data_IF_383772907611
#
_entry.id   IF_383772907611
#
_cell.length_a   1.000
_cell.length_b   1.000
_cell.length_c   1.000
_cell.angle_alpha   90.00
_cell.angle_beta   90.00
_cell.angle_gamma   90.00
#
_symmetry.space_group_name_H-M   'P 1'
#
loop_
_entity.id
_entity.type
_entity.pdbx_description
1 polymer ?
#
# COMPACT_ATOMS: atom_id res chain seq x y z
N UNK A 1 -16.80 -38.78 -1.60
CA UNK A 1 -17.84 -37.92 -1.53
C UNK A 1 -17.85 -37.08 -0.77
N UNK A 2 -17.94 -35.46 -1.30
CA UNK A 2 -19.08 -35.06 -1.67
C UNK A 2 -19.59 -34.94 -0.23
N UNK A 3 -19.94 -33.29 -0.47
CA UNK A 3 -19.83 -32.01 -0.66
C UNK A 3 -20.00 -30.61 -0.06
N UNK A 4 -19.54 -29.90 0.09
CA UNK A 4 -19.74 -28.32 -0.10
C UNK A 4 -19.89 -27.17 0.71
N UNK A 5 -18.68 -26.67 1.26
CA UNK A 5 -18.68 -25.41 1.94
C UNK A 5 -19.40 -24.35 0.64
N UNK A 6 -20.25 -24.20 0.97
CA UNK A 6 -21.21 -22.76 -0.06
C UNK A 6 -20.54 -21.67 0.71
N UNK A 7 -20.19 -20.83 0.30
CA UNK A 7 -20.12 -19.12 0.01
C UNK A 7 -21.23 -19.00 0.73
N UNK A 8 -20.84 -17.65 2.21
CA UNK A 8 -21.54 -16.79 2.48
C UNK A 8 -20.84 -15.66 1.98
N UNK A 9 -20.35 -15.29 1.08
CA UNK A 9 -19.84 -13.67 0.80
C UNK A 9 -21.54 -12.65 0.48
N UNK A 10 -22.17 -12.23 1.76
CA UNK A 10 -22.72 -11.23 1.62
C UNK A 10 -22.24 -10.17 1.08
N UNK A 11 -22.34 -9.79 -0.21
CA UNK A 11 -22.64 -8.80 -0.85
C UNK A 11 -23.28 -7.53 0.05
N UNK A 12 -22.76 -6.76 0.53
CA UNK A 12 -23.34 -5.52 1.00
C UNK A 12 -24.06 -4.86 0.06
N UNK A 13 -24.98 -4.80 -0.29
CA UNK A 13 -26.00 -3.74 -0.93
C UNK A 13 -26.02 -2.59 -0.65
N UNK A 14 -25.50 -1.44 -1.40
CA UNK A 14 -24.90 -0.11 -1.38
C UNK A 14 -26.21 0.50 -1.30
N UNK A 15 -26.93 0.65 -0.01
CA UNK A 15 -28.14 1.10 0.16
C UNK A 15 -28.79 0.75 2.08
N UNK A 16 -28.36 -0.06 2.53
CA UNK A 16 -29.21 -0.51 3.65
C UNK A 16 -28.02 -0.64 4.86
N UNK A 17 -27.05 0.42 5.14
CA UNK A 17 -26.87 1.11 6.69
C UNK A 17 -27.03 2.30 7.34
N UNK A 18 -27.63 2.25 7.93
CA UNK A 18 -27.69 2.99 9.26
C UNK A 18 -28.94 3.99 9.36
N UNK A 19 -29.97 3.04 9.95
CA UNK A 19 -31.00 3.97 11.15
C UNK A 19 -30.72 2.33 11.78
N UNK A 20 -29.80 2.70 13.00
CA UNK A 20 -29.40 2.90 14.34
C UNK A 20 -29.77 3.72 15.15
N UNK A 21 -30.26 4.72 15.03
CA UNK A 21 -31.08 6.14 15.93
C UNK A 21 -30.94 5.69 16.94
N UNK A 22 -29.74 5.44 17.70
CA UNK A 22 -29.72 5.60 19.46
C UNK A 22 -30.22 6.87 20.11
N UNK A 23 -31.30 7.09 20.22
CA UNK A 23 -31.83 8.32 21.14
C UNK A 23 -30.82 9.49 21.93
N UNK A 24 -31.11 10.38 21.05
CA UNK A 24 -31.21 11.54 22.41
C UNK A 24 -29.22 12.03 22.39
N UNK A 25 -28.46 11.74 21.24
CA UNK A 25 -27.25 12.50 21.63
C UNK A 25 -26.44 12.41 20.34
N UNK A 26 -26.98 13.72 19.38
CA UNK A 26 -26.14 13.66 17.95
C UNK A 26 -24.73 13.76 18.18
N UNK A 27 -24.07 12.69 17.77
CA UNK A 27 -22.92 12.29 18.26
C UNK A 27 -22.48 13.06 16.15
N UNK A 28 -21.64 13.96 16.73
CA UNK A 28 -20.93 14.58 15.44
C UNK A 28 -19.84 13.54 15.27
N UNK A 29 -19.64 13.15 13.35
CA UNK A 29 -19.15 12.35 13.00
C UNK A 29 -17.46 13.09 13.05
N UNK A 30 -17.07 12.15 12.70
CA UNK A 30 -15.45 12.92 12.50
C UNK A 30 -15.40 13.73 11.58
N UNK A 31 -16.05 13.30 10.65
CA UNK A 31 -16.49 14.10 9.38
C UNK A 31 -17.23 15.43 9.36
N UNK A 32 -17.98 15.65 10.34
CA UNK A 32 -19.04 16.93 10.82
C UNK A 32 -17.97 17.57 11.95
N UNK A 33 -17.06 17.33 12.51
CA UNK A 33 -16.14 17.84 13.14
C UNK A 33 -15.02 18.18 12.31
N UNK A 34 -14.44 17.74 11.09
CA UNK A 34 -13.40 18.25 10.47
C UNK A 34 -14.23 19.17 10.17
N UNK A 35 -15.37 19.02 9.32
CA UNK A 35 -16.01 20.30 8.17
C UNK A 35 -16.30 21.62 9.62
N UNK A 36 -16.56 21.29 10.63
CA UNK A 36 -16.80 22.77 11.77
C UNK A 36 -15.21 23.11 11.61
N UNK A 37 -14.18 22.68 11.97
CA UNK A 37 -13.00 22.99 11.19
C UNK A 37 -12.65 24.19 10.97
N UNK A 38 -13.22 23.60 9.65
CA UNK A 38 -13.09 24.72 8.10
C UNK A 38 -13.98 25.77 8.22
N UNK A 39 -15.41 25.90 9.04
CA UNK A 39 -16.88 26.35 9.01
C UNK A 39 -17.05 26.46 7.34
N UNK A 40 -17.64 28.02 6.65
CA UNK A 40 -17.94 28.08 5.42
C UNK A 40 -16.66 27.74 4.36
N UNK A 41 -15.54 27.74 5.02
CA UNK A 41 -13.90 27.85 4.01
C UNK A 41 -14.35 26.50 3.24
N UNK A 42 -13.49 27.19 2.15
CA UNK A 42 -12.84 25.69 1.49
C UNK A 42 -11.76 24.90 1.76
N UNK A 43 -11.99 23.42 1.96
CA UNK A 43 -10.93 22.44 2.88
C UNK A 43 -10.04 22.27 1.64
N UNK A 44 -8.40 22.71 2.34
CA UNK A 44 -7.31 22.55 1.93
C UNK A 44 -6.19 22.11 2.80
N UNK A 45 -5.33 21.66 2.10
CA UNK A 45 -4.40 21.22 3.01
C UNK A 45 -3.29 22.84 3.35
N UNK A 46 -3.75 23.58 2.64
CA UNK A 46 -2.76 24.73 3.40
C UNK A 46 -3.26 25.54 4.19
N UNK A 47 -4.61 25.60 4.15
CA UNK A 47 -5.84 26.46 5.36
C UNK A 47 -5.53 25.50 6.56
N UNK A 48 -5.69 24.27 6.06
CA UNK A 48 -5.28 22.84 7.44
C UNK A 48 -4.62 23.12 8.16
N UNK A 49 -3.05 23.66 7.92
CA UNK A 49 -1.94 23.86 8.01
C UNK A 49 -2.00 24.67 8.74
N UNK A 50 -2.92 26.05 8.89
CA UNK A 50 -2.81 27.39 9.01
C UNK A 50 -3.78 27.29 10.37
N UNK A 51 -4.69 26.60 10.27
CA UNK A 51 -5.83 26.25 11.32
C UNK A 51 -4.85 25.59 12.45
N UNK A 52 -4.20 24.61 12.10
CA UNK A 52 -3.69 23.59 12.94
C UNK A 52 -2.14 24.72 13.75
N UNK A 53 -1.36 25.58 12.82
CA UNK A 53 -0.14 26.29 13.59
C UNK A 53 -0.82 27.46 15.24
N UNK A 54 -2.00 27.49 14.50
CA UNK A 54 -2.51 28.26 15.42
C UNK A 54 -3.55 27.76 16.28
N UNK A 55 -3.52 26.61 16.94
CA UNK A 55 -4.17 25.18 17.99
C UNK A 55 -2.63 24.91 18.91
N UNK A 56 -2.74 24.80 20.32
CA UNK A 56 -2.56 24.31 21.15
C UNK A 56 -1.85 22.87 20.70
N UNK A 57 -0.40 22.33 20.74
CA UNK A 57 -0.06 21.03 20.24
C UNK A 57 -0.86 19.88 20.29
N UNK A 58 -1.65 19.84 21.80
CA UNK A 58 -2.37 18.69 21.95
C UNK A 58 -3.71 18.78 21.38
N UNK A 59 -4.41 20.28 20.55
CA UNK A 59 -5.51 20.23 19.80
C UNK A 59 -4.93 20.15 18.21
N UNK A 60 -3.43 20.21 17.71
CA UNK A 60 -3.17 19.84 16.54
C UNK A 60 -2.58 18.36 16.19
N UNK A 61 -2.49 17.75 17.62
CA UNK A 61 -2.62 16.48 16.79
C UNK A 61 -4.13 15.76 17.13
N UNK A 62 -4.16 16.24 17.80
CA UNK A 62 -5.91 15.65 17.42
C UNK A 62 -6.67 16.05 16.46
N UNK A 63 -6.76 16.93 15.72
CA UNK A 63 -7.81 17.08 14.46
C UNK A 63 -6.59 16.73 13.17
N UNK A 64 -5.11 16.18 13.48
CA UNK A 64 -4.76 15.31 12.49
C UNK A 64 -4.77 14.25 12.75
N UNK A 65 -5.24 13.85 13.80
CA UNK A 65 -5.82 12.19 13.81
C UNK A 65 -6.80 11.76 13.51
N UNK A 66 -7.89 12.98 13.67
CA UNK A 66 -9.27 13.13 13.29
C UNK A 66 -9.08 13.05 11.55
N UNK A 67 -8.47 13.84 11.59
CA UNK A 67 -8.64 13.75 9.62
C UNK A 67 -8.06 12.56 8.98
N UNK A 68 -7.18 11.70 9.77
CA UNK A 68 -6.55 10.68 9.58
C UNK A 68 -8.40 9.53 9.52
N UNK A 69 -8.72 9.49 10.31
CA UNK A 69 -9.89 8.16 11.34
C UNK A 69 -11.13 8.38 9.88
N UNK A 70 -11.25 9.74 9.59
CA UNK A 70 -12.06 10.50 8.86
C UNK A 70 -12.05 9.92 7.03
N UNK A 71 -11.10 9.93 7.33
CA UNK A 71 -10.35 9.03 5.42
C UNK A 71 -10.77 8.01 5.69
N UNK A 72 -10.25 7.08 6.70
CA UNK A 72 -10.83 5.53 7.02
C UNK A 72 -11.98 5.26 7.10
N UNK A 73 -12.97 6.04 8.12
CA UNK A 73 -13.94 5.28 8.19
C UNK A 73 -15.07 5.87 8.04
N UNK A 74 -14.97 7.19 7.20
CA UNK A 74 -16.34 7.75 6.71
C UNK A 74 -16.08 8.33 5.59
N UNK A 75 -14.84 7.46 4.51
CA UNK A 75 -14.65 8.05 3.16
C UNK A 75 -16.28 8.00 2.14
N UNK A 76 -16.81 7.11 2.02
CA UNK A 76 -18.19 6.85 1.45
C UNK A 76 -19.44 8.38 1.87
N UNK A 77 -19.58 8.47 2.86
CA UNK A 77 -20.41 9.62 3.31
C UNK A 77 -19.78 11.32 3.14
N UNK A 78 -18.20 11.22 2.72
CA UNK A 78 -17.65 11.89 2.66
C UNK A 78 -17.55 13.16 1.42
N UNK A 79 -17.80 14.19 0.77
CA UNK A 79 -17.72 14.95 -0.38
C UNK A 79 -16.61 15.18 -0.96
N UNK A 80 -16.83 15.23 -2.15
CA UNK A 80 -15.46 15.09 -3.55
C UNK A 80 -14.38 15.91 -2.61
N UNK A 81 -14.76 17.46 -2.67
CA UNK A 81 -13.86 17.81 -2.04
C UNK A 81 -12.79 17.95 -0.94
N UNK A 82 -13.72 17.16 0.10
CA UNK A 82 -12.72 16.75 1.64
C UNK A 82 -12.19 15.52 1.05
N UNK A 83 -12.76 14.50 0.20
CA UNK A 83 -11.78 13.68 -0.27
C UNK A 83 -10.65 14.03 -0.66
N UNK A 84 -10.23 15.07 -1.59
CA UNK A 84 -9.43 15.38 -2.28
C UNK A 84 -8.30 16.08 -1.75
N UNK A 85 -8.99 16.84 -0.24
CA UNK A 85 -8.17 17.21 0.66
C UNK A 85 -7.52 16.04 1.63
N UNK A 86 -8.22 15.21 1.81
CA UNK A 86 -7.66 14.41 2.43
C UNK A 86 -6.39 13.41 2.20
N UNK A 87 -7.12 13.23 0.59
CA UNK A 87 -6.06 12.93 -0.68
C UNK A 87 -4.24 13.57 -0.51
N UNK A 88 -4.73 14.87 -0.69
CA UNK A 88 -3.94 15.75 -0.69
C UNK A 88 -2.98 15.94 0.70
N UNK A 89 -3.76 15.81 2.04
CA UNK A 89 -2.62 16.19 3.32
C UNK A 89 -2.29 14.40 3.31
N UNK A 90 -2.54 13.33 2.53
CA UNK A 90 -1.62 12.35 2.85
C UNK A 90 -0.59 12.41 1.82
N UNK A 91 -0.75 12.73 0.51
CA UNK A 91 0.40 12.91 -0.14
C UNK A 91 1.24 13.62 -0.04
N UNK A 92 1.28 14.79 0.93
CA UNK A 92 2.30 15.78 1.23
C UNK A 92 3.80 15.18 2.22
N UNK A 93 2.94 14.40 3.08
CA UNK A 93 3.55 13.74 3.71
C UNK A 93 3.76 12.22 3.90
N UNK A 94 4.13 11.89 2.99
CA UNK A 94 4.39 10.25 3.16
C UNK A 94 4.41 9.25 3.81
N UNK A 95 5.49 10.25 4.81
CA UNK A 95 6.54 9.33 5.50
C UNK A 95 5.00 9.76 7.03
N UNK A 96 5.06 10.65 7.50
CA UNK A 96 3.83 10.87 8.96
C UNK A 96 2.66 9.73 8.70
N UNK A 97 1.93 10.11 7.59
CA UNK A 97 0.90 8.73 6.99
C UNK A 97 1.11 7.75 7.27
N UNK A 98 2.22 7.41 6.78
CA UNK A 98 3.01 6.02 6.97
C UNK A 98 3.04 5.65 8.20
N UNK A 99 3.44 6.02 9.26
CA UNK A 99 3.54 6.10 10.44
C UNK A 99 2.13 6.12 11.17
N UNK A 100 1.60 6.71 11.12
CA UNK A 100 0.04 6.74 11.70
C UNK A 100 -0.68 5.55 10.89
N UNK A 101 -0.72 5.42 10.23
CA UNK A 101 -1.23 3.88 9.64
C UNK A 101 -0.42 2.37 10.39
N UNK A 102 0.52 2.40 10.17
CA UNK A 102 1.27 1.38 11.29
C UNK A 102 1.33 1.52 12.61
N UNK A 103 1.29 2.67 13.28
CA UNK A 103 1.32 2.83 14.43
C UNK A 103 -0.23 3.06 15.62
N UNK A 104 -0.74 3.37 14.05
CA UNK A 104 -2.51 3.73 15.14
C UNK A 104 -3.35 3.03 14.50
N UNK A 105 -3.13 1.90 13.66
CA UNK A 105 -4.33 1.03 13.08
C UNK A 105 -3.73 -0.54 12.70
N UNK A 106 -4.51 -1.49 12.96
CA UNK A 106 -4.24 -2.65 12.87
C UNK A 106 -2.91 -3.49 11.44
N UNK A 107 -3.09 -2.23 10.32
CA UNK A 107 -1.99 -2.69 9.04
C UNK A 107 -0.01 -3.08 9.97
N UNK A 108 -0.06 -1.99 10.65
CA UNK A 108 1.27 -2.73 11.07
C UNK A 108 1.21 -3.75 11.88
N UNK A 109 0.20 -4.32 12.35
CA UNK A 109 0.29 -5.74 12.95
C UNK A 109 0.20 -7.08 11.55
N UNK A 110 -0.22 -6.10 10.49
CA UNK A 110 -0.40 -7.34 9.46
C UNK A 110 0.39 -7.11 8.47
N UNK A 111 1.86 -6.48 8.72
CA UNK A 111 3.00 -6.32 7.58
C UNK A 111 3.55 -7.53 7.86
N UNK A 112 4.34 -8.45 6.47
CA UNK A 112 5.32 -9.32 6.29
C UNK A 112 6.60 -9.33 5.79
N UNK A 113 7.11 -9.88 6.90
CA UNK A 113 8.56 -10.19 7.06
C UNK A 113 9.47 -11.03 5.35
N UNK A 114 10.14 -10.22 4.87
CA UNK A 114 10.28 -10.76 3.46
C UNK A 114 11.74 -11.14 4.18
N UNK A 115 12.04 -12.80 3.43
CA UNK A 115 13.22 -13.07 3.36
C UNK A 115 14.12 -12.20 2.79
N UNK A 116 13.93 -11.64 1.82
CA UNK A 116 14.95 -11.16 0.74
C UNK A 116 14.50 -9.86 0.71
N UNK A 117 14.48 -8.73 1.71
CA UNK A 117 13.72 -7.60 1.20
C UNK A 117 14.67 -6.58 0.17
N UNK A 118 16.16 -6.79 -0.18
CA UNK A 118 16.51 -6.07 -1.07
C UNK A 118 16.43 -6.54 -2.18
N UNK A 119 16.16 -7.81 -2.88
CA UNK A 119 16.09 -8.36 -3.92
C UNK A 119 15.01 -7.75 -4.25
N UNK A 120 13.69 -8.06 -3.31
CA UNK A 120 11.80 -7.57 -3.94
C UNK A 120 12.29 -5.92 -4.25
N UNK A 121 12.81 -5.35 -3.67
CA UNK A 121 12.78 -3.92 -4.05
C UNK A 121 13.49 -3.91 -5.32
N UNK A 122 14.56 -4.68 -5.21
CA UNK A 122 15.31 -4.15 -6.63
C UNK A 122 13.92 -5.07 -8.06
N UNK A 123 13.68 -6.08 -7.78
CA UNK A 123 13.13 -6.35 -8.99
C UNK A 123 11.79 -5.78 -8.71
N UNK A 124 11.10 -4.84 -8.03
CA UNK A 124 10.25 -4.44 -8.09
C UNK A 124 10.51 -3.01 -8.82
N UNK A 125 11.76 -2.46 -8.75
CA UNK A 125 11.63 -1.27 -9.01
C UNK A 125 12.16 -1.29 -10.81
N UNK A 126 13.02 -2.24 -11.06
CA UNK A 126 13.22 -2.69 -12.49
C UNK A 126 11.92 -2.79 -13.47
N UNK A 127 10.88 -3.31 -12.63
CA UNK A 127 9.65 -4.01 -13.47
C UNK A 127 9.02 -2.39 -14.06
N UNK A 128 9.14 -1.54 -12.49
CA UNK A 128 8.01 -0.37 -13.22
C UNK A 128 9.23 1.12 -13.23
N UNK A 129 10.13 0.49 -13.79
CA UNK A 129 10.76 1.35 -14.62
C UNK A 129 10.33 1.80 -15.80
N UNK A 130 10.95 3.26 -16.16
CA UNK A 130 10.55 4.14 -17.20
C UNK A 130 10.05 3.68 -18.66
N UNK A 131 10.82 2.47 -19.01
CA UNK A 131 11.00 1.78 -20.24
C UNK A 131 9.96 0.09 -20.32
N UNK A 132 9.30 0.10 -19.03
CA UNK A 132 8.22 -0.68 -19.08
C UNK A 132 7.14 -0.01 -18.60
N UNK A 133 6.93 0.82 -17.90
CA UNK A 133 5.78 1.58 -17.19
C UNK A 133 5.74 3.51 -17.20
N UNK A 134 4.96 4.11 -18.33
CA UNK A 134 4.96 5.64 -18.40
C UNK A 134 5.10 5.94 -17.09
N UNK A 135 5.65 6.85 -16.25
CA UNK A 135 6.07 7.85 -15.70
C UNK A 135 5.57 7.23 -14.28
N UNK A 136 6.41 6.35 -13.71
CA UNK A 136 6.31 5.44 -12.40
C UNK A 136 6.16 6.56 -11.23
N UNK A 137 5.41 6.58 -10.28
CA UNK A 137 5.75 7.46 -9.43
C UNK A 137 6.20 6.47 -7.98
N UNK A 138 7.58 6.33 -8.18
CA UNK A 138 8.24 5.34 -7.10
C UNK A 138 8.44 5.77 -5.87
N UNK A 139 7.61 7.44 -5.66
CA UNK A 139 7.01 7.70 -3.70
C UNK A 139 5.83 6.94 -3.39
N UNK A 140 4.88 6.94 -4.52
CA UNK A 140 3.79 6.02 -4.11
C UNK A 140 3.96 4.39 -4.14
N UNK A 141 4.84 3.76 -4.82
CA UNK A 141 5.34 2.46 -4.88
C UNK A 141 5.88 2.02 -3.10
N UNK A 142 7.06 2.91 -3.16
CA UNK A 142 7.71 3.11 -1.76
C UNK A 142 6.72 3.20 -0.90
N UNK A 143 5.64 4.10 -0.73
CA UNK A 143 4.64 4.04 0.12
C UNK A 143 3.99 2.97 0.52
N UNK A 144 3.50 2.51 -0.50
CA UNK A 144 2.72 1.26 -0.85
C UNK A 144 3.15 -0.25 0.06
N UNK A 145 4.97 -0.35 -0.63
CA UNK A 145 5.42 -1.24 -0.42
C UNK A 145 5.80 -1.15 1.27
N UNK A 146 5.90 -0.31 2.22
CA UNK A 146 6.27 0.06 3.30
C UNK A 146 5.16 -0.35 4.38
N UNK A 147 4.41 -0.41 3.50
CA UNK A 147 2.51 -0.51 4.21
C UNK A 147 2.95 -2.29 4.74
N UNK A 148 3.34 -2.78 3.91
CA UNK A 148 3.29 -4.30 3.63
C UNK A 148 4.50 -4.80 3.99
N UNK A 149 5.91 -4.21 3.91
CA UNK A 149 6.87 -5.25 4.30
C UNK A 149 7.07 -3.79 5.22
N UNK A 150 7.95 -4.33 6.46
CA UNK A 150 8.82 -3.39 7.13
C UNK A 150 9.98 -3.32 6.71
N UNK A 151 10.36 -1.97 5.57
CA UNK A 151 11.27 -1.40 5.47
C UNK A 151 12.07 -1.03 6.56
N UNK A 152 13.46 -0.68 6.70
CA UNK A 152 14.18 0.44 7.65
C UNK A 152 14.22 1.66 7.19
N UNK A 153 13.98 1.60 5.78
CA UNK A 153 14.11 3.51 5.44
C UNK A 153 13.00 4.20 5.33
N UNK A 154 13.44 4.88 4.78
CA UNK A 154 12.22 5.93 4.60
C UNK A 154 11.59 6.27 3.44
N UNK A 155 10.27 6.48 3.54
CA UNK A 155 9.76 6.28 1.53
C UNK A 155 10.65 7.22 0.74
N UNK A 156 10.60 7.85 1.01
CA UNK A 156 11.76 8.94 0.11
C UNK A 156 12.83 7.99 -0.26
N UNK A 157 13.71 7.71 0.41
CA UNK A 157 15.07 7.19 0.35
C UNK A 157 14.49 5.51 -0.08
N UNK A 158 13.23 4.64 0.44
CA UNK A 158 12.78 3.63 -0.32
C UNK A 158 12.57 3.98 -1.88
N UNK A 159 12.06 5.09 -2.57
CA UNK A 159 11.65 5.81 -3.18
C UNK A 159 12.66 6.00 -4.43
N UNK A 160 13.52 6.20 -3.54
CA UNK A 160 15.22 6.52 -4.35
C UNK A 160 15.87 5.30 -4.76
N UNK A 161 15.62 4.55 -3.92
CA UNK A 161 16.15 3.32 -4.06
C UNK A 161 15.57 2.41 -5.41
N UNK A 162 14.64 2.31 -5.44
CA UNK A 162 13.71 2.08 -6.53
C UNK A 162 13.96 2.14 -7.67
N UNK A 163 14.15 3.69 -7.79
CA UNK A 163 14.27 3.80 -9.00
C UNK A 163 15.93 3.62 -9.71
N UNK A 164 16.73 3.49 -8.85
CA UNK A 164 18.00 3.57 -8.86
C UNK A 164 18.94 2.65 -8.83
N UNK A 165 18.08 1.43 -7.99
CA UNK A 165 19.01 -0.32 -8.06
C UNK A 165 18.09 -1.03 -8.83
N UNK A 166 19.10 -1.86 -9.73
CA UNK A 166 18.65 -2.92 -10.30
C UNK A 166 19.33 -4.25 -10.16
N UNK A 167 18.25 -5.44 -10.62
CA UNK A 167 18.24 -6.47 -10.01
C UNK A 167 19.68 -6.75 -10.56
N UNK A 168 20.88 -7.71 -9.83
CA UNK A 168 22.10 -8.31 -10.49
C UNK A 168 22.07 -9.72 -10.93
N UNK A 169 22.88 -10.12 -11.09
CA UNK A 169 22.88 -11.52 -11.70
C UNK A 169 23.47 -11.90 -10.32
N UNK A 170 23.80 -11.41 -9.61
CA UNK A 170 24.37 -12.67 -8.21
C UNK A 170 22.64 -12.41 -7.64
N UNK A 171 21.68 -11.68 -7.72
CA UNK A 171 20.38 -11.58 -6.81
C UNK A 171 19.51 -12.95 -7.81
N UNK A 172 20.13 -13.11 -8.93
CA UNK A 172 18.93 -14.02 -9.98
C UNK A 172 19.44 -15.53 -9.52
N UNK A 173 21.11 -15.25 -8.98
CA UNK A 173 21.17 -16.63 -8.89
C UNK A 173 21.29 -17.05 -7.34
N UNK A 174 21.00 -16.11 -6.83
CA UNK A 174 20.59 -16.29 -5.16
C UNK A 174 19.09 -16.88 -5.15
N UNK A 175 18.74 -16.60 -5.70
CA UNK A 175 17.03 -16.71 -6.19
C UNK A 175 16.64 -18.12 -6.40
N UNK A 176 17.48 -18.08 -7.69
CA UNK A 176 17.38 -19.87 -8.60
C UNK A 176 18.28 -20.56 -7.33
N UNK A 177 19.19 -20.49 -6.60
CA UNK A 177 19.66 -21.32 -5.87
C UNK A 177 18.49 -21.78 -4.34
N UNK A 178 17.40 -21.10 -3.80
CA UNK A 178 16.41 -20.60 -2.84
C UNK A 178 15.21 -21.39 -3.74
N UNK A 179 15.24 -21.75 -5.02
CA UNK A 179 13.81 -22.01 -5.97
C UNK A 179 13.93 -23.41 -5.55
N UNK A 180 12.70 -23.87 -5.10
CA UNK A 180 12.57 -25.63 -5.20
C UNK A 180 11.82 -25.72 -6.71
N UNK A 181 13.14 -25.91 -7.91
CA UNK A 181 12.72 -26.84 -8.95
C UNK A 181 11.86 -27.69 -9.00
N UNK A 182 10.88 -28.54 -9.57
CA UNK A 182 10.72 -29.48 -9.06
C UNK A 182 8.90 -29.76 -8.82
N UNK A 183 8.01 -28.80 -9.56
CA UNK A 183 6.74 -29.55 -9.34
C UNK A 183 5.84 -28.24 -10.53
N UNK A 184 6.82 -27.74 -11.32
CA UNK A 184 5.94 -27.04 -12.41
C UNK A 184 6.00 -27.83 -13.34
N UNK A 185 5.20 -27.32 -14.73
CA UNK A 185 4.79 -28.07 -15.68
C UNK A 185 6.38 -27.13 -16.90
N UNK A 186 6.43 -26.25 -16.79
CA UNK A 186 7.88 -25.54 -17.21
C UNK A 186 9.40 -26.05 -17.04
N UNK A 187 9.29 -27.46 -15.78
CA UNK A 187 10.61 -27.63 -15.01
C UNK A 187 10.84 -28.89 -16.27
N UNK A 188 9.89 -30.05 -16.55
CA UNK A 188 9.86 -30.27 -18.19
C UNK A 188 10.76 -29.83 -19.19
N UNK A 189 10.27 -28.70 -19.65
CA UNK A 189 10.90 -28.21 -20.54
C UNK A 189 12.78 -27.56 -20.41
N UNK A 190 12.63 -27.38 -19.19
CA UNK A 190 14.32 -27.35 -18.58
C UNK A 190 15.32 -28.45 -18.68
N UNK A 191 14.41 -29.80 -18.39
CA UNK A 191 14.87 -31.26 -18.67
C UNK A 191 15.38 -31.31 -20.11
N UNK A 192 14.06 -31.12 -20.81
CA UNK A 192 14.23 -31.03 -22.16
C UNK A 192 15.53 -30.67 -22.68
N UNK A 193 15.54 -29.27 -22.57
CA UNK A 193 16.43 -28.22 -23.31
C UNK A 193 17.96 -28.90 -22.90
N UNK A 194 17.89 -29.41 -21.34
CA UNK A 194 19.17 -29.50 -21.05
C UNK A 194 19.72 -30.82 -21.79
N UNK A 195 19.23 -32.02 -21.87
CA UNK A 195 19.06 -33.22 -22.78
C UNK A 195 19.54 -33.07 -24.03
N UNK A 196 18.81 -31.97 -24.58
CA UNK A 196 19.04 -31.97 -26.30
C UNK A 196 20.32 -30.88 -26.37
N UNK A 197 20.76 -30.27 -25.39
CA UNK A 197 22.03 -29.57 -25.46
C UNK A 197 22.88 -30.59 -25.77
N UNK A 198 22.69 -31.53 -24.44
CA UNK A 198 24.20 -32.59 -23.92
C UNK A 198 23.61 -33.61 -25.26
N UNK A 199 23.38 -33.67 -26.12
CA UNK A 199 23.00 -35.04 -27.27
C UNK A 199 23.27 -34.16 -28.69
N UNK A 200 23.23 -32.46 -28.65
CA UNK A 200 23.98 -32.28 -30.40
C UNK A 200 25.16 -32.07 -30.23
N UNK A 201 26.08 -32.83 -29.16
CA UNK A 201 27.95 -32.53 -29.43
C UNK A 201 27.94 -34.50 -29.92
N UNK A 202 27.00 -35.66 -29.83
CA UNK A 202 27.48 -36.93 -30.12
C UNK A 202 26.85 -36.87 -31.64
N UNK A 203 27.61 -36.96 -33.06
CA UNK A 203 27.55 -37.77 -34.11
C UNK A 203 27.34 -38.93 -33.85
N UNK A 204 25.77 -39.50 -34.83
CA UNK A 204 25.40 -40.97 -34.40
C UNK A 204 26.34 -41.90 -35.51
N UNK A 205 26.83 -42.86 -34.78
CA UNK A 205 27.69 -43.65 -35.26
C UNK A 205 26.92 -44.72 -36.23
#
# INVERSE_FOLDING_TARGET
MNQSCRYFFRTCQPGQAREFILAGKTYNTMYEELKALFGKETSSVRKFQKILNELPPVRRLHYLQLAYKAAFCEWDVMNVRYRLFLTHLFTRDWQRTLNFLLESTVLGTLQFDLQEPGIIQRFIGQLENPENSPNPSFLHLAFSLSLVFPYSWSVGYLGDKLRTQILTSEDLLRLNDKTLLGSDPGDKFHCDYKEVMKNKGKKPC
#
